data_IF_398960668258
#
_entry.id   IF_398960668258
#
_cell.length_a   1.000
_cell.length_b   1.000
_cell.length_c   1.000
_cell.angle_alpha   90.00
_cell.angle_beta   90.00
_cell.angle_gamma   90.00
#
_symmetry.space_group_name_H-M   'P 1'
#
loop_
_entity.id
_entity.type
_entity.pdbx_description
1 polymer ?
#
# COMPACT_ATOMS: atom_id res chain seq x y z
N UNK A 1 7.78 22.74 46.91
CA UNK A 1 8.25 22.73 45.67
C UNK A 1 7.44 21.42 45.25
N UNK A 2 6.81 21.55 44.86
CA UNK A 2 6.10 19.53 43.99
C UNK A 2 7.28 18.94 43.17
N UNK A 3 7.60 17.48 43.61
CA UNK A 3 8.49 17.19 42.69
C UNK A 3 7.70 17.05 41.56
N UNK A 4 7.89 16.94 40.34
CA UNK A 4 7.58 16.66 38.90
C UNK A 4 8.03 15.19 38.80
N UNK A 5 7.69 14.35 38.87
CA UNK A 5 7.67 12.66 38.49
C UNK A 5 7.82 12.74 36.97
N UNK A 6 9.20 12.22 36.55
CA UNK A 6 8.97 12.52 35.06
C UNK A 6 7.77 11.10 34.85
N UNK A 7 6.68 11.92 34.21
CA UNK A 7 5.91 10.58 34.21
C UNK A 7 6.35 10.47 32.74
N UNK A 8 7.20 9.02 32.19
CA UNK A 8 6.98 7.84 31.22
C UNK A 8 5.76 7.80 30.13
N UNK A 9 5.13 9.15 29.84
CA UNK A 9 4.96 8.99 28.74
C UNK A 9 6.40 8.95 27.26
N UNK A 10 6.97 7.91 27.67
CA UNK A 10 7.70 6.94 26.31
C UNK A 10 6.57 6.47 25.65
N UNK A 11 6.44 6.91 24.38
CA UNK A 11 5.71 6.68 22.78
C UNK A 11 6.80 5.31 23.27
N UNK A 12 5.52 4.11 23.60
CA UNK A 12 6.10 2.88 23.51
C UNK A 12 5.80 2.49 22.17
N UNK A 13 6.83 2.72 21.45
CA UNK A 13 6.91 1.95 19.73
C UNK A 13 6.99 0.52 19.74
N UNK A 14 6.34 0.54 18.66
CA UNK A 14 6.03 -0.89 18.82
C UNK A 14 7.09 -1.11 17.53
N UNK A 15 7.35 -2.58 17.15
CA UNK A 15 7.63 -2.76 15.75
C UNK A 15 6.64 -2.85 14.82
N UNK A 16 6.75 -2.67 13.89
CA UNK A 16 6.23 -2.76 12.47
C UNK A 16 5.58 -4.45 12.63
N UNK A 17 4.46 -4.39 12.19
CA UNK A 17 3.44 -5.81 12.34
C UNK A 17 2.72 -5.65 11.09
N UNK A 18 3.57 -6.89 9.77
CA UNK A 18 1.85 -7.12 8.90
C UNK A 18 1.00 -8.18 9.05
N UNK A 19 -0.27 -7.59 8.60
CA UNK A 19 -0.92 -8.83 8.90
C UNK A 19 -0.78 -9.91 7.76
N UNK A 20 -1.53 -11.15 8.43
CA UNK A 20 -1.41 -12.43 7.56
C UNK A 20 -1.85 -11.84 6.08
N UNK A 21 -3.25 -11.00 5.84
CA UNK A 21 -3.53 -11.37 4.52
C UNK A 21 -2.90 -10.01 3.85
N UNK A 22 -2.19 -9.18 4.23
CA UNK A 22 -1.07 -8.51 3.16
C UNK A 22 0.16 -9.22 2.74
N UNK A 23 0.59 -9.68 3.57
CA UNK A 23 2.01 -11.10 3.16
C UNK A 23 1.09 -11.96 2.36
N UNK A 24 0.15 -12.56 2.53
CA UNK A 24 -0.42 -13.47 1.54
C UNK A 24 -0.53 -12.80 0.21
N UNK A 25 -1.12 -11.26 0.10
CA UNK A 25 -1.53 -11.22 -1.23
C UNK A 25 -3.04 -10.53 -1.54
N UNK A 26 -2.89 -10.29 -2.49
CA UNK A 26 -4.74 -9.91 -3.00
C UNK A 26 -4.44 -9.58 -4.56
N UNK A 27 -5.38 -9.29 -5.25
CA UNK A 27 -5.44 -8.92 -6.66
C UNK A 27 -6.21 -7.53 -6.67
N UNK A 28 -5.18 -6.55 -7.17
CA UNK A 28 -5.22 -5.46 -7.69
C UNK A 28 -5.49 -5.22 -9.21
N UNK A 29 -6.25 -3.58 -9.79
CA UNK A 29 -5.93 -3.77 -10.93
C UNK A 29 -5.34 -2.50 -11.08
N UNK A 30 -3.80 -2.26 -11.77
CA UNK A 30 -3.01 -1.42 -12.16
C UNK A 30 -3.61 -0.33 -13.36
N UNK A 31 -3.73 0.82 -13.19
CA UNK A 31 -3.85 1.40 -14.26
C UNK A 31 -2.89 3.24 -14.35
N UNK A 32 -2.98 4.06 -15.38
CA UNK A 32 -2.17 5.31 -15.19
C UNK A 32 -3.10 6.06 -16.01
N UNK A 33 -2.72 7.37 -15.61
CA UNK A 33 -2.83 8.47 -16.32
C UNK A 33 -3.48 9.01 -17.34
N UNK A 34 -1.70 8.22 -17.61
CA UNK A 34 -1.13 8.79 -19.08
C UNK A 34 -0.73 7.88 -19.93
N UNK A 35 -1.66 6.64 -19.60
CA UNK A 35 -2.33 5.33 -20.77
C UNK A 35 -2.99 4.92 -20.49
N UNK A 36 -3.53 3.93 -21.53
CA UNK A 36 -5.00 3.48 -21.42
C UNK A 36 -4.89 2.06 -21.09
N UNK A 37 -3.46 1.84 -20.48
CA UNK A 37 -3.29 0.49 -19.74
C UNK A 37 -4.07 0.10 -18.54
N UNK A 38 -4.76 -1.22 -18.58
CA UNK A 38 -5.27 -1.44 -17.10
C UNK A 38 -4.51 -3.10 -17.05
N UNK A 39 -4.14 -3.40 -16.05
CA UNK A 39 -3.44 -4.44 -15.85
C UNK A 39 -3.65 -5.39 -14.53
N UNK A 40 -3.90 -6.42 -14.23
CA UNK A 40 -4.04 -7.21 -13.29
C UNK A 40 -2.99 -7.72 -12.55
N UNK A 41 -2.74 -7.10 -11.30
CA UNK A 41 -1.54 -7.40 -10.63
C UNK A 41 -1.93 -8.11 -9.36
N UNK A 42 -0.83 -9.08 -8.92
CA UNK A 42 -1.39 -9.79 -7.46
C UNK A 42 -0.11 -8.94 -6.51
N UNK A 43 -0.94 -8.46 -5.59
CA UNK A 43 0.28 -7.13 -4.79
C UNK A 43 0.17 -7.94 -3.16
N UNK A 44 1.64 -7.82 -3.05
CA UNK A 44 1.85 -8.18 -1.64
C UNK A 44 3.51 -7.51 -0.79
N UNK A 45 2.88 -7.37 0.68
CA UNK A 45 4.27 -7.24 1.02
C UNK A 45 5.26 -8.09 2.02
N UNK A 46 6.43 -8.29 2.23
CA UNK A 46 7.10 -8.99 2.85
C UNK A 46 6.55 -8.85 4.41
N UNK A 47 7.05 -9.89 5.34
CA UNK A 47 7.13 -9.93 6.76
C UNK A 47 7.50 -8.95 7.16
N UNK A 48 8.21 -7.96 6.69
CA UNK A 48 9.03 -7.25 8.15
C UNK A 48 8.02 -5.62 7.65
N UNK A 49 7.79 -5.54 6.34
CA UNK A 49 7.08 -4.37 6.15
C UNK A 49 7.59 -3.14 5.37
N UNK A 50 9.14 -3.68 4.87
CA UNK A 50 9.84 -2.45 4.10
C UNK A 50 9.37 -2.36 2.59
N UNK A 51 8.53 -3.44 1.64
CA UNK A 51 8.58 -3.23 0.65
C UNK A 51 6.96 -3.90 0.51
N UNK A 52 6.47 -3.37 -0.67
CA UNK A 52 5.23 -3.43 -1.48
C UNK A 52 6.20 -4.17 -2.91
N UNK A 53 5.45 -5.60 -2.93
CA UNK A 53 5.67 -5.81 -4.73
C UNK A 53 4.28 -5.94 -5.33
N UNK A 54 4.92 -6.48 -6.65
CA UNK A 54 3.70 -6.59 -7.34
C UNK A 54 4.34 -7.12 -8.68
N UNK A 55 3.22 -8.51 -9.09
CA UNK A 55 3.46 -9.14 -10.40
C UNK A 55 2.25 -8.61 -11.42
N UNK A 56 2.40 -8.68 -12.42
CA UNK A 56 1.27 -8.52 -13.68
C UNK A 56 1.03 -10.18 -13.48
N UNK A 57 -0.23 -10.44 -13.93
CA UNK A 57 -0.35 -11.88 -14.12
C UNK A 57 0.10 -12.19 -15.32
N UNK A 58 -0.17 -11.38 -16.00
CA UNK A 58 0.78 -11.84 -17.67
C UNK A 58 1.89 -11.77 -17.98
N UNK A 59 2.87 -11.60 -16.54
CA UNK A 59 4.00 -11.57 -17.24
C UNK A 59 4.50 -12.17 -15.50
N UNK A 60 4.31 -13.30 -15.30
CA UNK A 60 4.71 -13.78 -14.26
C UNK A 60 6.41 -13.91 -13.39
N UNK A 61 6.94 -13.42 -14.35
CA UNK A 61 8.48 -13.58 -14.40
C UNK A 61 8.95 -12.12 -13.67
N UNK A 62 8.39 -11.06 -13.98
CA UNK A 62 8.45 -9.57 -13.36
C UNK A 62 7.54 -9.11 -12.31
N UNK A 63 8.52 -9.20 -11.16
CA UNK A 63 8.00 -8.39 -10.02
C UNK A 63 8.44 -6.89 -10.48
N UNK A 64 7.12 -5.95 -9.96
CA UNK A 64 7.52 -4.81 -9.39
C UNK A 64 8.04 -4.57 -7.91
N UNK A 65 8.79 -3.51 -7.33
CA UNK A 65 9.11 -3.04 -5.86
C UNK A 65 9.04 -1.93 -5.27
N UNK A 66 8.35 -1.91 -4.17
CA UNK A 66 8.14 0.08 -3.85
C UNK A 66 8.67 -0.49 -2.70
N UNK A 67 10.08 0.71 -2.13
CA UNK A 67 10.09 0.58 -0.37
C UNK A 67 9.06 1.65 -0.20
N UNK A 68 8.35 1.30 1.23
CA UNK A 68 7.69 1.81 1.74
C UNK A 68 7.73 3.05 2.45
N UNK A 69 9.43 3.11 2.60
CA UNK A 69 9.96 4.67 3.13
C UNK A 69 9.65 5.80 2.20
N UNK A 70 9.60 5.17 1.02
CA UNK A 70 9.24 6.60 -0.18
C UNK A 70 7.58 6.65 0.10
N UNK A 71 7.40 5.89 0.56
CA UNK A 71 5.41 6.06 0.43
C UNK A 71 5.26 7.43 1.46
N UNK A 72 4.67 8.42 0.77
CA UNK A 72 4.10 9.80 1.46
C UNK A 72 2.56 9.61 1.76
N UNK A 73 1.78 9.31 1.33
CA UNK A 73 0.37 8.70 1.26
C UNK A 73 -0.45 7.78 0.98
N UNK A 74 -1.38 7.00 1.49
CA UNK A 74 -1.90 5.94 0.48
C UNK A 74 -3.54 5.88 0.99
N UNK A 75 -4.30 6.24 -0.38
CA UNK A 75 -5.29 6.43 -0.54
C UNK A 75 -6.43 5.41 -0.60
N UNK A 76 -8.12 5.68 -0.16
CA UNK A 76 -9.08 4.61 -0.56
C UNK A 76 -10.57 5.34 -0.45
N UNK A 77 -10.83 4.86 -1.14
CA UNK A 77 -12.79 5.34 -1.23
C UNK A 77 -12.73 6.27 -2.00
N UNK A 78 -13.24 7.60 -1.69
CA UNK A 78 -13.70 9.12 -1.68
C UNK A 78 -12.47 9.59 -2.32
N UNK A 79 -11.05 9.41 -1.56
CA UNK A 79 -10.04 9.75 -0.93
C UNK A 79 -8.85 9.56 -2.49
N UNK A 80 -9.33 8.35 -2.73
CA UNK A 80 -8.36 7.64 -3.93
C UNK A 80 -8.75 8.21 -5.35
N UNK A 81 -8.15 8.50 -6.27
CA UNK A 81 -7.66 9.09 -7.75
C UNK A 81 -8.56 8.06 -8.37
N UNK A 82 -9.77 8.51 -8.95
CA UNK A 82 -10.75 7.70 -10.19
C UNK A 82 -9.91 7.59 -11.35
N UNK A 83 -10.01 6.54 -12.12
CA UNK A 83 -9.49 6.56 -13.80
C UNK A 83 -10.76 7.57 -14.71
N UNK A 84 -9.78 8.28 -15.23
CA UNK A 84 -10.71 9.47 -15.77
C UNK A 84 -10.98 8.18 -17.27
N UNK A 85 -10.47 6.90 -17.50
CA UNK A 85 -11.16 6.58 -18.85
C UNK A 85 -11.72 5.00 -18.00
N UNK A 86 -13.48 5.36 -18.68
CA UNK A 86 -13.87 3.81 -18.71
C UNK A 86 -14.56 3.60 -17.46
N UNK A 87 -15.58 2.93 -17.54
CA UNK A 87 -16.74 2.59 -16.26
C UNK A 87 -15.52 1.27 -15.03
N UNK A 88 -13.89 1.77 -15.00
CA UNK A 88 -13.92 1.15 -14.35
C UNK A 88 -14.03 1.50 -12.70
N UNK A 89 -15.75 0.80 -11.93
CA UNK A 89 -16.01 1.09 -10.86
C UNK A 89 -15.45 0.00 -9.86
N UNK A 90 -13.94 -0.42 -10.15
CA UNK A 90 -13.38 -1.03 -9.17
C UNK A 90 -12.19 -0.54 -8.16
N UNK A 91 -13.24 0.25 -7.69
CA UNK A 91 -12.06 0.92 -5.96
C UNK A 91 -12.12 -0.65 -4.87
N UNK A 92 -11.47 -1.82 -5.78
CA UNK A 92 -11.67 -2.84 -4.61
C UNK A 92 -10.39 -2.34 -4.00
N UNK A 93 -10.86 -1.59 -2.61
CA UNK A 93 -10.24 -2.33 -1.16
C UNK A 93 -8.78 -2.49 -1.39
N UNK A 94 -8.23 -1.73 -0.51
CA UNK A 94 -6.27 -1.37 0.18
C UNK A 94 -5.16 -1.00 -0.94
N UNK A 95 -5.61 0.29 -0.72
CA UNK A 95 -3.80 1.32 -1.01
C UNK A 95 -3.18 1.52 -2.31
N UNK A 96 -4.52 3.02 -2.71
CA UNK A 96 -3.91 3.70 -3.83
C UNK A 96 -2.69 4.30 -3.26
N UNK A 97 -1.35 4.07 -3.20
CA UNK A 97 -0.37 4.41 -2.96
C UNK A 97 0.23 5.65 -3.80
N UNK A 98 -0.09 6.99 -3.64
CA UNK A 98 0.63 8.04 -4.24
C UNK A 98 1.91 8.50 -3.41
N UNK A 99 2.88 8.43 -4.52
CA UNK A 99 4.23 9.01 -4.37
C UNK A 99 3.99 10.01 -4.33
#
# INVERSE_FOLDING_TARGET
MAGAQPGVHALQLQPVRVSASLKKGSTFVKWDDDSTSVTTVFLRTDPQGFFLYWTDQNKVQESELLDVSFVKDARCGKHARAPKVGNISLCVTNVAVII
#
